data_IF_957654574855
#
_entry.id   IF_957654574855
#
_cell.length_a   1.000
_cell.length_b   1.000
_cell.length_c   1.000
_cell.angle_alpha   90.00
_cell.angle_beta   90.00
_cell.angle_gamma   90.00
#
_symmetry.space_group_name_H-M   'P 1'
#
loop_
_entity.id
_entity.type
_entity.pdbx_description
1 polymer ?
#
# COMPACT_ATOMS: atom_id res chain seq x y z
N UNK A 1 15.40 12.81 -19.68
CA UNK A 1 14.82 11.26 -19.57
C UNK A 1 15.24 10.49 -18.71
N UNK A 2 14.13 9.99 -17.96
CA UNK A 2 14.32 9.17 -16.75
C UNK A 2 15.34 8.22 -17.50
N UNK A 3 16.35 7.51 -16.78
CA UNK A 3 17.17 6.53 -17.31
C UNK A 3 16.40 5.09 -16.69
N UNK A 4 15.84 4.77 -17.47
CA UNK A 4 15.28 3.13 -17.16
C UNK A 4 16.35 2.36 -16.94
N UNK A 5 16.28 2.01 -15.69
CA UNK A 5 16.95 0.82 -15.45
C UNK A 5 16.20 -0.81 -15.88
N UNK A 6 16.56 -1.33 -16.39
CA UNK A 6 15.79 -2.58 -16.54
C UNK A 6 15.45 -3.68 -15.20
N UNK A 7 16.56 -3.42 -14.13
CA UNK A 7 16.77 -4.05 -13.38
C UNK A 7 15.01 -3.98 -12.18
N UNK A 8 14.33 -3.16 -12.40
CA UNK A 8 12.90 -3.25 -11.44
C UNK A 8 11.99 -3.39 -12.52
N UNK A 9 11.79 -3.61 -14.09
CA UNK A 9 10.44 -4.32 -14.52
C UNK A 9 9.98 -5.75 -14.18
N UNK A 10 11.31 -6.57 -13.97
CA UNK A 10 10.44 -7.66 -13.36
C UNK A 10 10.00 -7.58 -11.62
N UNK A 11 10.79 -6.90 -11.22
CA UNK A 11 10.26 -6.51 -9.49
C UNK A 11 8.72 -5.92 -9.94
N UNK A 12 8.43 -5.41 -10.51
CA UNK A 12 7.70 -4.53 -10.87
C UNK A 12 6.41 -5.99 -11.51
N UNK A 13 6.67 -6.26 -12.21
CA UNK A 13 5.65 -7.39 -12.90
C UNK A 13 5.32 -8.36 -11.53
N UNK A 14 6.37 -8.94 -10.90
CA UNK A 14 5.83 -9.35 -9.26
C UNK A 14 5.63 -9.17 -8.68
N UNK A 15 5.41 -7.74 -8.31
CA UNK A 15 4.54 -6.91 -7.20
C UNK A 15 2.74 -6.96 -8.19
N UNK A 16 2.42 -6.97 -9.28
CA UNK A 16 1.50 -7.08 -10.10
C UNK A 16 0.83 -8.58 -9.67
N UNK A 17 1.91 -9.43 -9.80
CA UNK A 17 1.51 -11.05 -9.55
C UNK A 17 1.15 -11.25 -8.22
N UNK A 18 1.88 -10.48 -7.16
CA UNK A 18 1.73 -11.09 -5.40
C UNK A 18 0.11 -10.21 -5.33
N UNK A 19 -0.01 -8.83 -5.71
CA UNK A 19 -1.13 -8.00 -5.80
C UNK A 19 -1.86 -8.94 -6.24
N UNK A 20 -2.25 -10.00 -7.21
CA UNK A 20 -3.48 -10.38 -7.84
C UNK A 20 -3.33 -11.88 -6.81
N UNK A 21 -2.74 -12.11 -6.63
CA UNK A 21 -2.70 -13.56 -5.62
C UNK A 21 -3.36 -13.09 -4.56
N UNK A 22 -3.35 -11.80 -3.65
CA UNK A 22 -3.85 -11.13 -2.47
C UNK A 22 -5.26 -11.22 -2.89
N UNK A 23 -5.68 -10.20 -3.70
CA UNK A 23 -6.94 -9.91 -4.32
C UNK A 23 -7.47 -11.27 -4.52
N UNK A 24 -7.37 -12.58 -5.29
CA UNK A 24 -7.91 -13.65 -5.12
C UNK A 24 -8.17 -14.18 -3.85
N UNK A 25 -7.19 -14.43 -3.41
CA UNK A 25 -7.56 -14.76 -2.17
C UNK A 25 -8.29 -13.75 -0.92
N UNK A 26 -8.33 -12.85 -1.16
CA UNK A 26 -9.38 -12.15 0.02
C UNK A 26 -10.79 -12.57 -0.26
N UNK A 27 -10.85 -11.94 -1.80
CA UNK A 27 -12.31 -12.41 -2.59
C UNK A 27 -13.32 -13.35 -2.40
N UNK A 28 -12.46 -14.86 -2.02
CA UNK A 28 -12.84 -16.03 -1.68
C UNK A 28 -13.15 -16.06 0.15
N UNK A 29 -12.73 -15.39 0.70
CA UNK A 29 -12.91 -15.17 1.90
C UNK A 29 -14.86 -14.72 2.25
N UNK A 30 -15.56 -14.61 1.70
CA UNK A 30 -17.18 -14.78 1.62
C UNK A 30 -18.07 -15.84 1.37
N UNK A 31 -16.92 -16.58 0.74
CA UNK A 31 -17.61 -18.14 0.24
C UNK A 31 -17.04 -19.40 0.71
N UNK A 32 -16.23 -19.25 1.64
CA UNK A 32 -15.31 -19.79 1.90
C UNK A 32 -15.89 -21.25 2.75
N UNK A 33 -16.58 -21.58 3.50
CA UNK A 33 -17.78 -22.34 3.54
C UNK A 33 -19.01 -22.87 2.65
N UNK A 34 -18.87 -22.59 1.70
CA UNK A 34 -20.13 -22.71 0.99
C UNK A 34 -19.45 -24.09 -0.28
N UNK A 35 -20.44 -24.47 -0.65
CA UNK A 35 -20.31 -25.50 -2.38
C UNK A 35 -20.19 -24.80 -2.94
N UNK A 36 -18.83 -24.83 -3.60
CA UNK A 36 -18.35 -24.19 -5.08
C UNK A 36 -18.42 -25.49 -6.19
N UNK A 37 -18.72 -24.46 -7.41
CA UNK A 37 -18.35 -25.27 -8.70
C UNK A 37 -16.67 -25.74 -8.33
N UNK A 38 -16.66 -27.55 -8.80
CA UNK A 38 -15.02 -27.68 -9.30
C UNK A 38 -13.86 -27.09 -9.37
N UNK A 39 -13.73 -25.98 -10.89
CA UNK A 39 -13.04 -25.35 -11.26
C UNK A 39 -12.79 -24.21 -10.07
N UNK A 40 -14.26 -23.69 -9.97
CA UNK A 40 -13.55 -22.56 -8.20
C UNK A 40 -13.06 -22.86 -7.11
N UNK A 41 -13.67 -24.32 -6.67
CA UNK A 41 -12.56 -25.04 -5.78
C UNK A 41 -10.96 -25.10 -5.79
N UNK A 42 -10.92 -25.36 -7.27
CA UNK A 42 -9.35 -25.32 -7.60
C UNK A 42 -8.82 -23.69 -7.46
N UNK A 43 -9.26 -22.89 -8.28
CA UNK A 43 -8.75 -21.57 -7.78
C UNK A 43 -8.83 -20.97 -6.70
N UNK A 44 -9.85 -21.56 -5.74
CA UNK A 44 -9.43 -21.55 -4.13
C UNK A 44 -8.60 -22.26 -3.51
N UNK A 45 -8.19 -23.46 -4.06
CA UNK A 45 -7.18 -23.98 -3.22
C UNK A 45 -5.76 -23.76 -3.63
N UNK A 46 -5.64 -22.84 -4.87
CA UNK A 46 -4.30 -22.53 -5.08
C UNK A 46 -4.47 -20.77 -4.77
N UNK A 47 -5.54 -20.15 -4.60
CA UNK A 47 -5.38 -18.81 -3.76
C UNK A 47 -5.13 -18.73 -2.40
N UNK A 48 -4.97 -20.22 -1.91
CA UNK A 48 -5.40 -20.30 -0.16
C UNK A 48 -4.10 -20.06 0.28
N UNK A 49 -2.96 -19.97 -0.10
CA UNK A 49 -1.43 -19.64 0.28
C UNK A 49 -1.29 -18.26 0.28
N UNK A 50 -2.63 -17.38 -0.46
CA UNK A 50 -2.06 -16.48 -0.74
C UNK A 50 -2.15 -15.14 0.77
N UNK A 51 -2.10 -15.70 1.95
CA UNK A 51 -0.95 -14.73 3.06
C UNK A 51 0.51 -14.64 2.52
N UNK A 52 0.87 -15.69 2.31
CA UNK A 52 2.29 -15.38 1.31
C UNK A 52 2.27 -14.47 0.65
N UNK A 53 1.64 -14.57 -0.44
CA UNK A 53 2.00 -13.49 -1.40
C UNK A 53 1.91 -12.00 -0.92
N UNK A 54 1.43 -11.86 0.13
CA UNK A 54 1.41 -10.49 0.94
C UNK A 54 3.15 -10.16 1.72
N UNK A 55 3.75 -11.59 1.90
CA UNK A 55 5.08 -11.40 2.78
C UNK A 55 6.01 -10.76 1.59
N UNK A 56 5.71 -11.73 0.18
CA UNK A 56 6.53 -11.52 -1.27
C UNK A 56 6.73 -9.87 -1.40
N UNK A 57 4.89 -9.26 -1.12
CA UNK A 57 4.84 -7.86 -1.91
C UNK A 57 5.58 -6.78 -0.99
N UNK A 58 6.08 -7.51 0.28
CA UNK A 58 6.86 -6.35 1.37
C UNK A 58 8.45 -6.60 1.15
N UNK A 59 8.80 -8.29 0.76
CA UNK A 59 10.00 -7.69 0.44
C UNK A 59 10.22 -7.45 -0.84
N UNK A 60 9.57 -7.46 -1.92
CA UNK A 60 9.56 -6.64 -3.07
C UNK A 60 9.69 -5.37 -3.28
N UNK A 61 8.96 -4.46 -2.04
CA UNK A 61 8.72 -3.40 -1.98
C UNK A 61 9.98 -2.61 -0.73
N UNK A 62 10.65 -3.18 -0.22
CA UNK A 62 11.77 -2.80 1.19
C UNK A 62 12.63 -2.86 -0.18
N UNK A 63 13.06 -4.05 -0.57
CA UNK A 63 14.17 -3.93 -1.96
C UNK A 63 13.75 -2.57 -2.99
N UNK A 64 12.77 -2.21 -3.41
CA UNK A 64 12.69 -1.49 -4.25
C UNK A 64 12.61 -0.14 -3.65
N UNK A 65 12.37 0.29 -1.95
CA UNK A 65 12.56 1.46 -1.79
C UNK A 65 14.33 1.46 -0.88
N UNK A 66 14.52 0.92 -0.39
CA UNK A 66 16.34 0.72 -0.55
C UNK A 66 16.95 0.65 -1.51
N UNK A 67 16.52 0.89 -2.66
CA UNK A 67 17.56 0.76 -3.99
C UNK A 67 17.37 2.79 -3.97
N UNK A 68 15.90 3.31 -4.29
CA UNK A 68 15.76 3.95 -4.40
C UNK A 68 16.33 5.30 -3.23
N UNK A 69 15.85 4.60 -2.39
CA UNK A 69 16.82 5.59 -0.62
C UNK A 69 18.27 5.59 -1.13
N UNK A 70 19.15 4.43 -1.44
CA UNK A 70 20.49 4.46 -2.08
C UNK A 70 20.68 5.78 -2.98
N UNK A 71 20.10 5.80 -4.60
CA UNK A 71 19.56 6.56 -5.10
C UNK A 71 19.65 8.50 -4.96
N UNK A 72 18.62 8.46 -4.10
CA UNK A 72 18.35 9.24 -3.26
C UNK A 72 19.77 10.19 -2.61
N UNK A 73 20.54 9.73 -1.72
CA UNK A 73 21.76 9.50 -1.03
C UNK A 73 22.71 9.86 -1.90
N UNK A 74 22.63 9.26 -2.84
CA UNK A 74 24.06 9.86 -4.14
C UNK A 74 23.63 10.95 -4.76
N UNK A 75 22.40 11.12 -4.84
CA UNK A 75 22.18 12.92 -5.44
C UNK A 75 21.62 13.73 -4.20
N UNK A 76 21.94 13.74 -3.14
CA UNK A 76 21.53 14.47 -1.95
C UNK A 76 20.43 15.19 -2.09
N UNK A 77 19.48 14.30 -2.43
CA UNK A 77 18.13 14.61 -2.36
C UNK A 77 17.38 14.94 -1.21
N UNK A 78 16.39 15.58 -1.05
CA UNK A 78 15.31 15.95 0.02
C UNK A 78 15.08 14.79 0.51
N UNK A 79 14.58 14.69 2.07
CA UNK A 79 13.77 13.47 2.11
C UNK A 79 12.68 13.96 2.20
N UNK A 80 11.72 14.90 2.11
CA UNK A 80 10.55 15.89 1.57
C UNK A 80 10.36 15.27 0.15
N UNK A 81 10.90 14.96 -0.41
CA UNK A 81 10.86 14.75 -2.04
C UNK A 81 10.78 13.59 -1.92
N UNK A 82 11.44 13.00 -1.58
CA UNK A 82 10.81 11.13 -1.16
C UNK A 82 9.53 10.80 -0.81
N UNK A 83 9.25 11.64 0.31
CA UNK A 83 8.01 11.28 1.13
C UNK A 83 6.86 12.01 -0.18
N UNK A 84 7.06 12.90 -0.42
CA UNK A 84 5.80 13.92 -1.67
C UNK A 84 5.71 12.56 -3.04
N UNK A 85 7.01 12.61 -3.45
CA UNK A 85 7.09 11.35 -4.48
C UNK A 85 6.76 9.86 -3.97
N UNK A 86 6.64 9.37 -3.36
CA UNK A 86 6.08 8.27 -2.72
C UNK A 86 4.30 8.14 -2.54
N UNK A 87 3.91 9.31 -1.42
CA UNK A 87 2.65 9.96 -1.33
C UNK A 87 1.84 10.01 -2.72
N UNK A 88 2.26 10.38 -3.98
CA UNK A 88 1.62 10.85 -5.41
C UNK A 88 2.01 9.65 -6.11
N UNK A 89 2.52 8.81 -5.40
CA UNK A 89 2.87 7.67 -6.20
C UNK A 89 1.58 6.44 -5.84
N UNK A 90 1.44 6.70 -4.28
CA UNK A 90 0.05 5.61 -3.75
C UNK A 90 -1.25 6.37 -3.68
N UNK A 91 -1.26 7.02 -3.43
CA UNK A 91 -2.35 8.13 -3.20
C UNK A 91 -3.86 7.89 -4.35
N UNK A 92 -3.46 8.54 -5.61
CA UNK A 92 -3.90 8.34 -6.79
C UNK A 92 -4.84 6.83 -6.98
N UNK A 93 -3.79 6.08 -7.29
CA UNK A 93 -4.25 4.34 -7.12
C UNK A 93 -4.96 4.29 -6.07
N UNK A 94 -4.95 4.37 -4.77
CA UNK A 94 -5.79 3.97 -3.42
C UNK A 94 -6.88 5.01 -3.33
N UNK A 95 -7.21 5.84 -4.13
CA UNK A 95 -8.11 6.95 -3.82
C UNK A 95 -9.27 6.19 -5.15
N UNK A 96 -8.65 6.03 -6.33
CA UNK A 96 -9.11 5.26 -7.41
C UNK A 96 -10.09 4.13 -7.18
N UNK A 97 -8.78 3.24 -6.05
CA UNK A 97 -9.63 1.74 -5.63
C UNK A 97 -10.79 1.96 -4.83
N UNK A 98 -10.71 2.86 -3.76
CA UNK A 98 -11.53 3.70 -2.48
C UNK A 98 -12.97 3.69 -3.37
N UNK A 99 -12.97 4.42 -4.26
CA UNK A 99 -14.18 4.95 -5.07
C UNK A 99 -14.67 3.98 -5.71
N UNK A 100 -13.76 3.16 -6.53
CA UNK A 100 -14.81 1.76 -7.65
C UNK A 100 -14.99 0.90 -6.60
N UNK A 101 -14.81 1.06 -5.00
CA UNK A 101 -15.15 -0.25 -4.13
C UNK A 101 -16.27 0.08 -3.49
N UNK A 102 -16.78 1.90 -3.57
CA UNK A 102 -18.21 1.96 -2.58
C UNK A 102 -19.00 1.98 -4.17
N UNK A 103 -18.59 2.86 -5.64
CA UNK A 103 -19.47 2.30 -6.48
C UNK A 103 -20.05 0.26 -6.43
N UNK A 104 -19.11 -0.31 -6.33
CA UNK A 104 -19.71 -1.47 -6.85
C UNK A 104 -20.56 -1.76 -5.37
N UNK A 105 -20.23 -1.19 -4.15
CA UNK A 105 -21.27 -1.85 -2.83
C UNK A 105 -22.83 -1.26 -3.44
N UNK A 106 -22.77 -0.21 -3.38
CA UNK A 106 -23.83 0.58 -3.89
C UNK A 106 -24.56 -0.23 -5.04
N UNK A 107 -23.78 -0.74 -6.52
CA UNK A 107 -24.68 -1.17 -7.35
C UNK A 107 -24.81 -2.76 -6.76
N UNK A 108 -23.98 -3.23 -5.86
CA UNK A 108 -24.69 -4.56 -5.53
C UNK A 108 -25.45 -4.53 -4.00
N UNK A 109 -25.79 -3.42 -3.52
CA UNK A 109 -26.86 -2.99 -2.71
C UNK A 109 -27.76 -3.83 -2.64
N UNK A 110 -28.88 -3.72 -3.72
CA UNK A 110 -29.91 -4.43 -4.54
C UNK A 110 -30.17 -5.18 -4.45
N UNK A 111 -28.81 -6.27 -4.76
CA UNK A 111 -28.96 -7.62 -4.97
C UNK A 111 -28.53 -8.66 -3.41
N UNK A 112 -27.89 -7.71 -2.46
CA UNK A 112 -27.24 -8.04 -1.46
C UNK A 112 -28.81 -7.54 -0.46
N UNK A 113 -29.61 -6.83 -0.65
CA UNK A 113 -30.56 -6.81 0.29
C UNK A 113 -29.88 -5.91 1.30
N UNK A 114 -28.36 -5.50 1.27
CA UNK A 114 -28.06 -4.03 2.69
C UNK A 114 -28.53 -2.73 2.07
N UNK A 115 -28.62 -2.14 3.49
CA UNK A 115 -29.05 -0.61 3.37
C UNK A 115 -28.36 -0.31 2.87
N UNK A 116 -28.66 0.90 2.09
CA UNK A 116 -27.76 1.97 1.01
C UNK A 116 -26.47 2.90 2.28
N UNK A 117 -26.55 2.91 3.04
CA UNK A 117 -25.97 3.73 4.20
C UNK A 117 -24.87 2.86 4.93
N UNK A 118 -24.99 1.40 4.88
CA UNK A 118 -23.77 0.33 5.10
C UNK A 118 -22.81 -0.05 4.03
N UNK A 119 -23.19 0.95 2.62
CA UNK A 119 -22.29 1.03 1.57
C UNK A 119 -20.79 1.78 2.04
N UNK A 120 -21.24 2.99 3.23
CA UNK A 120 -20.69 4.13 3.19
C UNK A 120 -19.74 4.06 4.64
N UNK A 121 -18.31 4.25 4.66
CA UNK A 121 -18.11 4.30 5.87
C UNK A 121 -19.03 5.26 6.96
N UNK A 122 -19.24 4.66 8.19
CA UNK A 122 -20.33 4.94 9.10
C UNK A 122 -19.95 5.95 10.22
N UNK A 123 -18.86 6.89 9.68
CA UNK A 123 -18.63 8.24 10.66
C UNK A 123 -17.64 9.07 9.87
N UNK A 124 -17.48 10.34 10.01
CA UNK A 124 -16.69 10.78 9.50
C UNK A 124 -15.35 11.11 9.86
N UNK A 125 -15.44 10.33 11.08
CA UNK A 125 -13.93 9.43 11.59
C UNK A 125 -13.30 8.42 10.44
N UNK A 126 -14.16 7.67 10.56
CA UNK A 126 -13.99 6.55 9.48
C UNK A 126 -13.48 7.25 8.45
N UNK A 127 -14.74 7.99 7.50
CA UNK A 127 -14.41 8.78 6.60
C UNK A 127 -12.82 9.78 6.24
N UNK A 128 -12.18 10.19 7.10
CA UNK A 128 -10.58 10.50 7.15
C UNK A 128 -9.83 9.51 7.52
N UNK A 129 -10.28 8.47 8.05
CA UNK A 129 -9.00 7.14 8.69
C UNK A 129 -9.05 6.36 7.01
N UNK A 130 -10.26 6.12 6.69
CA UNK A 130 -10.59 5.74 4.90
C UNK A 130 -9.45 6.49 4.14
N UNK A 131 -9.64 7.81 4.02
CA UNK A 131 -9.05 9.03 3.29
C UNK A 131 -7.51 8.72 2.97
N UNK A 132 -7.19 9.12 4.31
CA UNK A 132 -5.89 9.20 4.43
C UNK A 132 -4.88 7.88 4.78
N UNK A 133 -5.37 7.20 5.09
CA UNK A 133 -4.94 5.70 5.28
C UNK A 133 -4.25 5.71 7.20
N UNK A 134 -5.33 6.18 7.92
CA UNK A 134 -5.24 6.63 9.21
C UNK A 134 -5.77 5.71 9.70
N UNK A 135 -6.59 4.77 9.23
CA UNK A 135 -7.55 3.96 10.23
C UNK A 135 -6.98 3.37 11.55
N UNK A 136 -5.65 2.91 11.76
CA UNK A 136 -5.59 2.40 12.77
C UNK A 136 -5.17 3.25 13.81
N UNK A 137 -4.72 4.70 13.71
CA UNK A 137 -4.23 5.86 14.90
C UNK A 137 -5.69 6.45 15.46
N UNK A 138 -6.78 6.19 14.29
CA UNK A 138 -8.49 6.34 15.11
C UNK A 138 -9.48 5.49 15.18
N UNK A 139 -8.70 4.32 15.61
CA UNK A 139 -9.36 3.22 15.91
C UNK A 139 -10.68 2.88 15.38
N UNK A 140 -10.70 3.24 13.88
CA UNK A 140 -11.65 2.97 12.98
C UNK A 140 -11.22 1.90 11.71
N UNK A 141 -12.36 1.50 11.48
CA UNK A 141 -12.24 -0.01 10.40
C UNK A 141 -11.94 0.67 9.30
N UNK A 142 -11.30 -0.94 8.71
CA UNK A 142 -10.69 -0.62 7.70
C UNK A 142 -11.83 -0.40 6.68
N UNK A 143 -12.19 -0.06 5.38
CA UNK A 143 -13.69 0.00 4.23
C UNK A 143 -13.27 -1.51 3.66
N UNK A 144 -12.15 -1.55 3.38
CA UNK A 144 -11.57 -2.55 2.78
C UNK A 144 -10.69 -3.03 3.71
N UNK A 145 -10.82 -4.68 4.20
CA UNK A 145 -9.67 -5.25 5.14
C UNK A 145 -8.28 -4.77 4.83
N UNK A 146 -7.95 -5.42 3.43
CA UNK A 146 -6.53 -5.34 2.73
C UNK A 146 -6.11 -4.12 2.77
N UNK A 147 -6.28 -2.65 2.96
CA UNK A 147 -6.21 -1.79 3.08
C UNK A 147 -4.72 -1.79 4.78
N UNK A 148 -5.11 -2.36 5.22
CA UNK A 148 -3.96 -2.61 6.41
C UNK A 148 -2.64 -2.43 5.62
N UNK A 149 -2.43 -3.17 4.53
CA UNK A 149 -0.65 -3.49 4.37
C UNK A 149 -0.48 -2.19 3.69
N UNK A 150 -1.32 -1.12 3.35
CA UNK A 150 -1.08 0.17 2.92
C UNK A 150 -0.62 0.86 3.60
N UNK A 151 -1.58 0.67 4.76
CA UNK A 151 -1.43 1.87 6.18
C UNK A 151 0.31 1.84 6.80
N UNK A 152 0.49 0.17 6.87
CA UNK A 152 2.33 0.02 7.09
C UNK A 152 3.38 0.25 5.97
N UNK A 153 2.38 0.12 4.64
CA UNK A 153 3.61 0.87 3.57
C UNK A 153 4.01 2.45 3.27
N UNK A 154 3.09 3.15 3.67
CA UNK A 154 2.96 4.48 4.58
C UNK A 154 3.55 4.92 5.71
N UNK A 155 3.34 4.03 6.66
CA UNK A 155 4.55 4.02 7.90
C UNK A 155 5.88 3.37 7.46
N UNK A 156 6.30 2.72 6.82
CA UNK A 156 7.68 2.45 6.36
C UNK A 156 8.15 3.83 5.45
N UNK A 157 7.73 4.41 4.48
CA UNK A 157 8.01 5.37 3.98
C UNK A 157 8.12 6.45 5.19
N UNK A 158 7.73 6.73 6.01
CA UNK A 158 7.25 8.06 6.94
C UNK A 158 9.05 7.60 7.81
N UNK A 159 9.02 6.53 8.07
CA UNK A 159 10.25 6.28 8.87
C UNK A 159 11.33 6.36 8.13
N UNK A 160 11.81 5.95 7.12
CA UNK A 160 12.57 6.21 6.10
C UNK A 160 12.77 7.59 5.67
N UNK A 161 11.72 8.33 5.89
CA UNK A 161 12.05 9.87 4.93
C UNK A 161 12.63 10.71 6.82
N UNK A 162 11.95 10.34 7.72
CA UNK A 162 12.89 10.58 9.16
C UNK A 162 14.05 9.90 9.03
N UNK A 163 14.52 8.95 8.88
CA UNK A 163 15.84 8.61 8.87
C UNK A 163 17.20 9.46 8.29
N UNK A 164 16.43 9.29 6.58
CA UNK A 164 17.05 10.28 5.87
C UNK A 164 16.88 11.95 6.69
N UNK A 165 16.08 12.71 7.13
CA UNK A 165 15.89 14.07 7.64
C UNK A 165 17.35 13.59 8.74
N UNK A 166 17.35 13.09 9.55
CA UNK A 166 18.15 12.61 10.32
C UNK A 166 20.01 12.87 10.12
N UNK A 167 19.59 12.40 9.36
CA UNK A 167 21.07 11.98 8.27
C UNK A 167 22.03 12.74 7.66
N UNK A 168 21.02 13.59 6.53
CA UNK A 168 20.81 15.29 6.53
C UNK A 168 21.29 15.97 7.13
N UNK A 169 20.74 16.31 8.36
CA UNK A 169 21.04 16.93 9.64
C UNK A 169 22.54 16.75 10.39
N UNK A 170 22.72 15.73 10.27
CA UNK A 170 23.93 14.98 10.67
C UNK A 170 25.05 15.46 9.92
N UNK A 171 25.15 15.17 8.76
CA UNK A 171 26.43 15.74 7.64
C UNK A 171 26.66 16.90 7.91
N UNK A 172 25.13 17.96 7.64
CA UNK A 172 25.52 19.26 7.69
C UNK A 172 26.32 19.88 8.97
N UNK A 173 25.70 19.24 10.00
CA UNK A 173 26.64 19.68 11.32
C UNK A 173 28.23 19.27 11.55
N UNK A 174 28.56 18.54 11.03
CA UNK A 174 29.93 17.40 10.93
C UNK A 174 30.57 18.36 9.50
N UNK A 175 29.92 18.69 8.56
CA UNK A 175 30.60 19.59 7.41
C UNK A 175 30.98 20.53 8.32
N UNK A 176 30.23 21.56 9.03
CA UNK A 176 29.77 22.93 9.46
C UNK A 176 31.55 22.49 10.97
N UNK A 177 31.19 22.11 11.32
CA UNK A 177 31.96 21.21 12.35
C UNK A 177 33.84 21.45 11.84
N UNK A 178 33.79 20.57 10.49
CA UNK A 178 35.01 20.89 9.74
C UNK A 178 35.65 21.86 9.19
N UNK A 179 34.96 22.59 8.69
CA UNK A 179 34.68 24.18 8.30
C UNK A 179 35.09 24.89 9.22
N UNK A 180 34.95 25.13 10.22
CA UNK A 180 35.39 25.60 11.74
C UNK A 180 36.68 25.54 12.16
N UNK A 181 37.05 24.31 11.96
CA UNK A 181 38.26 23.49 12.49
C UNK A 181 39.87 23.85 12.11
#
# INVERSE_FOLDING_TARGET
MPSWNPQYKTLDHWRGVAALWVMIFHGFGTVYNKPLHPLVELVKSVAAPGWLAVHLFFVISGYCIAANVYKLILKQGSSWDFLKNRFWRLMPTYWLAFIVTIILNLVSSPFNKTNLWESFPSSLQSWVGNLFLIQPYLDVPFYVVVYWSLVIELGFYLIIASLLAIRNKINQNLALFIALS
#
